data_IF_442982882019
#
_entry.id   IF_442982882019
#
_cell.length_a   1.000
_cell.length_b   1.000
_cell.length_c   1.000
_cell.angle_alpha   90.00
_cell.angle_beta   90.00
_cell.angle_gamma   90.00
#
_symmetry.space_group_name_H-M   'P 1'
#
loop_
_entity.id
_entity.type
_entity.pdbx_description
1 polymer ?
#
# COMPACT_ATOMS: atom_id res chain seq x y z
N UNK A 1 -15.31 7.40 -18.67
CA UNK A 1 -13.79 7.34 -18.61
C UNK A 1 -13.41 7.85 -20.19
N UNK A 2 -12.47 9.12 -20.28
CA UNK A 2 -12.68 9.33 -22.09
C UNK A 2 -10.97 8.24 -22.16
N UNK A 3 -11.63 7.65 -23.21
CA UNK A 3 -10.66 7.12 -24.19
C UNK A 3 -9.56 7.51 -25.15
N UNK A 4 -8.09 7.79 -24.14
CA UNK A 4 -7.33 8.53 -24.71
C UNK A 4 -6.79 7.58 -25.45
N UNK A 5 -6.09 7.55 -26.95
CA UNK A 5 -5.66 6.75 -28.07
C UNK A 5 -4.90 7.85 -28.29
N UNK A 6 -3.78 7.57 -28.34
CA UNK A 6 -2.26 8.49 -29.24
C UNK A 6 -1.70 7.67 -30.52
N UNK A 7 -1.98 9.05 -31.38
CA UNK A 7 -1.81 8.27 -32.29
C UNK A 7 0.04 8.15 -32.90
N UNK A 8 0.50 9.68 -32.83
CA UNK A 8 1.59 9.70 -32.49
C UNK A 8 2.38 9.62 -31.22
N UNK A 9 3.16 8.11 -31.09
CA UNK A 9 3.94 8.36 -29.74
C UNK A 9 5.26 8.76 -29.43
N UNK A 10 5.97 8.95 -30.80
CA UNK A 10 7.05 9.68 -30.77
C UNK A 10 6.84 10.89 -30.14
N UNK A 11 6.11 12.08 -30.60
CA UNK A 11 5.87 13.31 -30.44
C UNK A 11 5.53 13.44 -29.25
N UNK A 12 4.15 12.42 -28.86
CA UNK A 12 3.89 12.89 -27.05
C UNK A 12 5.11 12.27 -26.08
N UNK A 13 5.89 11.60 -26.16
CA UNK A 13 7.27 11.06 -25.49
C UNK A 13 7.83 12.10 -25.56
N UNK A 14 8.63 13.13 -26.98
CA UNK A 14 9.23 14.07 -26.81
C UNK A 14 8.83 15.55 -26.43
N UNK A 15 7.14 15.25 -26.20
CA UNK A 15 6.75 16.50 -25.54
C UNK A 15 6.96 16.36 -24.28
N UNK A 16 6.60 15.17 -23.40
CA UNK A 16 7.05 15.08 -22.15
C UNK A 16 7.91 15.29 -21.51
N UNK A 17 8.98 14.41 -22.44
CA UNK A 17 10.61 14.82 -21.97
C UNK A 17 11.20 16.11 -21.90
N UNK A 18 10.35 17.31 -22.61
CA UNK A 18 10.58 18.58 -22.87
C UNK A 18 10.13 18.93 -21.23
N UNK A 19 8.93 18.95 -20.77
CA UNK A 19 7.69 18.87 -19.83
C UNK A 19 8.38 18.44 -18.70
N UNK A 20 9.12 17.35 -18.80
CA UNK A 20 10.20 16.91 -17.54
C UNK A 20 11.48 17.65 -17.00
N UNK A 21 11.89 18.06 -18.82
CA UNK A 21 13.58 19.06 -18.66
C UNK A 21 13.08 20.35 -17.79
N UNK A 22 12.02 20.78 -18.26
CA UNK A 22 11.48 22.45 -17.29
C UNK A 22 11.49 22.03 -16.21
N UNK A 23 10.95 20.71 -15.10
CA UNK A 23 10.85 20.91 -14.30
C UNK A 23 12.31 20.29 -13.37
N UNK A 24 13.28 19.53 -13.90
CA UNK A 24 14.43 18.71 -13.34
C UNK A 24 15.36 20.27 -13.61
N UNK A 25 15.76 20.63 -14.52
CA UNK A 25 16.46 21.39 -15.34
C UNK A 25 17.64 20.61 -15.76
N UNK A 26 17.74 19.17 -16.38
CA UNK A 26 18.89 18.61 -16.80
C UNK A 26 17.85 17.63 -17.98
N UNK A 27 18.06 17.84 -18.85
CA UNK A 27 17.73 17.00 -20.19
C UNK A 27 17.87 15.44 -20.11
N UNK A 28 19.20 15.03 -19.37
CA UNK A 28 19.96 13.49 -19.44
C UNK A 28 18.99 13.05 -18.54
N UNK A 29 18.66 13.41 -17.45
CA UNK A 29 18.01 13.01 -16.22
C UNK A 29 16.31 12.74 -16.24
N UNK A 30 15.83 14.31 -17.21
CA UNK A 30 14.43 13.95 -18.00
C UNK A 30 14.17 12.69 -18.92
N UNK A 31 15.38 12.81 -19.53
CA UNK A 31 15.13 11.58 -20.71
C UNK A 31 15.41 10.16 -20.09
N UNK A 32 16.55 9.56 -19.26
CA UNK A 32 16.43 9.02 -18.25
C UNK A 32 15.01 8.18 -17.31
N UNK A 33 14.50 9.49 -17.21
CA UNK A 33 13.63 9.26 -15.85
C UNK A 33 12.15 8.65 -17.34
N UNK A 34 12.35 9.24 -18.31
CA UNK A 34 11.01 9.45 -19.89
C UNK A 34 10.82 8.02 -19.42
N UNK A 35 12.39 6.89 -20.03
CA UNK A 35 12.69 5.76 -20.40
C UNK A 35 12.41 4.86 -19.41
N UNK A 36 12.54 5.32 -17.89
CA UNK A 36 12.08 4.41 -16.47
C UNK A 36 10.57 4.21 -16.51
N UNK A 37 9.60 5.14 -16.98
CA UNK A 37 8.44 5.01 -16.69
C UNK A 37 7.70 4.46 -17.97
N UNK A 38 8.45 4.69 -19.00
CA UNK A 38 7.84 3.66 -19.90
C UNK A 38 8.17 1.76 -19.65
N UNK A 39 9.16 1.47 -19.28
CA UNK A 39 9.59 0.34 -18.54
C UNK A 39 9.20 -0.10 -17.85
N UNK A 40 8.77 0.91 -16.58
CA UNK A 40 7.99 0.64 -15.37
C UNK A 40 6.10 0.25 -16.01
N UNK A 41 5.81 0.98 -17.01
CA UNK A 41 4.35 0.58 -17.31
C UNK A 41 4.23 -0.32 -18.57
N UNK A 42 5.14 -1.03 -19.08
CA UNK A 42 5.42 -2.35 -20.08
C UNK A 42 5.48 -3.40 -19.26
N UNK A 43 6.03 -3.37 -18.10
CA UNK A 43 6.09 -4.61 -16.94
C UNK A 43 5.01 -4.17 -16.26
N UNK A 44 4.25 -3.35 -16.16
CA UNK A 44 2.84 -3.48 -14.93
C UNK A 44 1.74 -3.70 -16.15
N UNK A 45 1.54 -3.61 -17.34
CA UNK A 45 1.07 -4.00 -18.10
C UNK A 45 0.82 -5.33 -18.31
N UNK A 46 2.46 -6.03 -18.54
CA UNK A 46 2.54 -7.47 -18.62
C UNK A 46 1.61 -8.14 -17.36
N UNK A 47 2.18 -7.53 -16.33
CA UNK A 47 1.52 -8.32 -14.90
C UNK A 47 -0.03 -8.71 -14.74
N UNK A 48 -0.58 -7.23 -15.93
CA UNK A 48 -2.12 -6.64 -15.67
C UNK A 48 -2.99 -7.85 -17.00
N UNK A 49 -2.04 -8.48 -17.92
CA UNK A 49 -2.19 -8.55 -18.97
C UNK A 49 -2.99 -7.82 -20.00
N UNK A 50 -2.93 -6.69 -20.28
CA UNK A 50 -3.09 -5.57 -21.07
C UNK A 50 -1.93 -5.62 -22.23
N UNK A 51 -2.69 -5.45 -23.18
CA UNK A 51 -1.82 -5.23 -24.69
C UNK A 51 -1.17 -3.98 -24.60
N UNK A 52 0.52 -4.16 -24.55
CA UNK A 52 1.42 -3.15 -24.82
C UNK A 52 1.54 -2.15 -26.05
N UNK A 53 0.18 -1.90 -26.41
CA UNK A 53 -0.15 -0.56 -27.53
C UNK A 53 -0.27 0.74 -26.99
N UNK A 54 0.05 1.90 -27.92
CA UNK A 54 -0.29 2.99 -28.04
C UNK A 54 -1.93 3.08 -28.61
N UNK A 55 -2.12 2.51 -28.81
CA UNK A 55 -3.70 2.32 -29.57
C UNK A 55 -4.84 1.64 -28.65
N UNK A 56 -3.86 0.74 -27.48
CA UNK A 56 -5.00 0.82 -26.65
C UNK A 56 -4.91 1.40 -25.23
N UNK A 57 -6.34 1.99 -24.53
CA UNK A 57 -6.34 3.20 -23.89
C UNK A 57 -5.72 2.55 -22.42
N UNK A 58 -6.03 1.23 -22.23
CA UNK A 58 -5.21 1.17 -20.69
C UNK A 58 -4.08 0.84 -20.53
N UNK A 59 -3.32 0.90 -21.96
CA UNK A 59 -1.86 0.76 -21.47
C UNK A 59 -1.38 2.72 -21.54
N UNK A 60 -2.14 3.47 -22.55
CA UNK A 60 -1.90 4.80 -21.94
C UNK A 60 -2.27 5.42 -20.91
N UNK A 61 -3.54 4.85 -20.14
CA UNK A 61 -4.22 5.13 -18.52
C UNK A 61 -2.14 4.64 -17.95
N UNK A 62 -2.17 3.29 -18.02
CA UNK A 62 -1.24 2.98 -17.28
C UNK A 62 -0.02 4.25 -17.25
N UNK A 63 0.40 4.36 -18.27
CA UNK A 63 1.62 5.30 -18.52
C UNK A 63 1.45 6.50 -17.94
N UNK A 64 0.27 7.40 -18.42
CA UNK A 64 -0.33 8.54 -17.75
C UNK A 64 -0.23 8.81 -16.38
N UNK A 65 -0.81 7.60 -15.54
CA UNK A 65 -1.04 7.42 -14.12
C UNK A 65 0.44 7.83 -13.56
N UNK A 66 1.53 6.69 -14.54
CA UNK A 66 2.62 6.63 -13.45
C UNK A 66 3.33 7.82 -13.99
N UNK A 67 3.27 9.04 -14.52
CA UNK A 67 3.96 9.67 -15.24
C UNK A 67 3.47 11.06 -14.35
N UNK A 68 2.03 11.00 -14.34
CA UNK A 68 1.75 11.93 -13.32
C UNK A 68 1.74 12.00 -11.92
N UNK A 69 1.67 10.79 -11.70
CA UNK A 69 2.33 10.00 -9.97
C UNK A 69 3.63 11.16 -9.91
N UNK A 70 4.71 10.65 -10.35
CA UNK A 70 6.01 10.77 -10.71
C UNK A 70 6.26 12.48 -10.83
N UNK A 71 5.45 13.08 -11.77
CA UNK A 71 5.79 14.80 -11.91
C UNK A 71 5.00 15.41 -10.91
N UNK A 72 3.61 15.20 -9.96
CA UNK A 72 2.91 15.99 -8.50
C UNK A 72 4.12 15.72 -8.13
N UNK A 73 4.58 14.30 -7.59
CA UNK A 73 5.40 14.18 -6.63
C UNK A 73 6.94 15.13 -6.34
N UNK A 74 7.43 15.38 -7.60
CA UNK A 74 9.14 16.09 -7.86
C UNK A 74 8.39 17.27 -7.92
N UNK A 75 7.01 18.01 -8.18
CA UNK A 75 6.74 19.33 -8.14
C UNK A 75 6.12 19.62 -6.36
N UNK A 76 5.84 19.09 -5.95
CA UNK A 76 6.00 19.25 -4.39
C UNK A 76 6.75 18.81 -3.32
N UNK A 77 7.90 17.84 -3.53
CA UNK A 77 8.70 17.34 -2.79
C UNK A 77 9.76 18.08 -3.08
N UNK A 78 10.34 19.11 -3.00
CA UNK A 78 11.60 19.88 -3.67
C UNK A 78 12.89 19.16 -3.01
N UNK A 79 12.81 18.25 -1.75
CA UNK A 79 14.11 17.46 -1.10
C UNK A 79 14.29 16.12 -2.67
N UNK A 80 13.15 15.76 -2.72
CA UNK A 80 13.42 14.84 -3.75
C UNK A 80 13.53 14.72 -5.32
N UNK A 81 12.97 16.10 -5.64
CA UNK A 81 13.85 16.35 -6.95
C UNK A 81 15.34 17.55 -6.58
N UNK A 82 15.92 17.88 -5.37
CA UNK A 82 17.13 17.45 -4.57
C UNK A 82 17.55 16.35 -5.02
N UNK A 83 17.39 15.36 -4.36
CA UNK A 83 18.28 14.44 -4.54
C UNK A 83 18.54 13.43 -6.30
N UNK A 84 17.26 14.11 -6.80
CA UNK A 84 17.16 13.86 -8.55
C UNK A 84 18.06 14.79 -9.02
N UNK A 85 18.57 15.75 -9.02
CA UNK A 85 19.35 16.90 -9.41
C UNK A 85 20.90 16.32 -8.78
N UNK A 86 21.27 16.00 -7.69
CA UNK A 86 22.13 15.32 -7.54
C UNK A 86 22.97 14.15 -7.44
N UNK A 87 21.90 13.52 -8.78
CA UNK A 87 22.27 11.87 -8.94
C UNK A 87 22.57 11.09 -7.90
N UNK A 88 21.76 11.40 -6.37
CA UNK A 88 21.49 10.21 -5.08
C UNK A 88 20.41 9.33 -5.64
N UNK A 89 19.82 9.53 -6.16
CA UNK A 89 18.46 8.95 -6.90
C UNK A 89 18.62 8.99 -7.96
N UNK A 90 18.59 7.51 -8.45
CA UNK A 90 18.95 7.05 -10.51
C UNK A 90 17.34 7.46 -10.86
N UNK A 91 17.49 8.03 -12.09
CA UNK A 91 15.84 8.18 -13.00
C UNK A 91 15.17 6.99 -12.94
N UNK A 92 15.83 6.25 -12.99
CA UNK A 92 15.29 4.73 -13.38
C UNK A 92 14.42 4.23 -11.97
N UNK A 93 15.31 4.59 -10.57
CA UNK A 93 14.61 3.94 -9.53
C UNK A 93 13.59 4.86 -9.33
N UNK A 94 13.66 5.88 -9.79
CA UNK A 94 13.02 6.72 -8.84
C UNK A 94 11.12 6.22 -10.04
N UNK A 95 11.50 6.04 -11.07
CA UNK A 95 10.23 5.46 -11.78
C UNK A 95 9.60 4.04 -11.45
N UNK A 96 10.27 3.21 -10.38
CA UNK A 96 10.22 2.00 -9.87
C UNK A 96 9.47 2.48 -8.38
N UNK A 97 10.39 3.66 -8.14
CA UNK A 97 9.58 3.83 -6.33
C UNK A 97 8.19 3.92 -5.89
N UNK A 98 7.86 3.55 -5.01
CA UNK A 98 6.19 3.54 -4.22
C UNK A 98 5.71 5.30 -4.24
N UNK A 99 4.69 5.58 -3.83
CA UNK A 99 3.86 6.97 -3.06
C UNK A 99 4.83 7.16 -1.95
N UNK A 100 4.42 6.40 -0.82
CA UNK A 100 5.51 6.20 0.45
C UNK A 100 6.73 6.58 0.17
N UNK A 101 7.84 5.73 -1.00
CA UNK A 101 9.18 5.90 -0.35
C UNK A 101 9.38 7.73 -1.72
N UNK A 102 8.06 8.15 -2.75
CA UNK A 102 8.51 9.34 -2.95
C UNK A 102 7.82 10.39 -2.17
N UNK A 103 7.38 9.88 -0.43
CA UNK A 103 7.04 11.22 -0.13
C UNK A 103 6.51 10.87 1.52
N UNK A 104 7.97 10.32 2.29
CA UNK A 104 7.73 9.17 3.44
C UNK A 104 7.13 10.30 4.86
N UNK A 105 7.43 11.59 4.24
CA UNK A 105 7.00 12.47 5.76
C UNK A 105 5.13 12.16 5.94
N UNK A 106 4.72 12.56 4.57
CA UNK A 106 2.93 12.64 4.64
C UNK A 106 2.73 11.17 5.15
N UNK A 107 3.57 10.12 4.69
CA UNK A 107 3.07 8.70 4.76
C UNK A 107 3.52 7.75 6.14
N UNK A 108 4.16 8.77 6.72
CA UNK A 108 4.51 7.73 8.16
C UNK A 108 3.70 8.08 9.02
N UNK A 109 2.84 8.95 9.11
CA UNK A 109 1.61 8.95 10.30
C UNK A 109 0.81 7.24 9.79
N UNK A 110 0.01 7.47 8.65
CA UNK A 110 -0.82 6.85 8.21
C UNK A 110 -0.26 5.24 7.94
N UNK A 111 1.17 5.31 7.87
CA UNK A 111 1.85 3.81 8.02
C UNK A 111 1.42 3.03 9.62
N UNK A 112 1.81 3.55 10.13
CA UNK A 112 2.31 3.39 11.91
C UNK A 112 0.91 3.39 12.12
N UNK A 113 -0.61 4.41 11.95
CA UNK A 113 -1.98 3.84 12.40
C UNK A 113 -2.25 2.65 11.39
N UNK A 114 -1.66 2.35 10.24
CA UNK A 114 -2.12 0.70 9.80
C UNK A 114 -1.60 -0.31 10.27
N UNK A 115 0.06 0.18 10.71
CA UNK A 115 0.62 -1.18 11.50
C UNK A 115 -0.11 -1.43 12.69
N UNK A 116 -0.62 -0.28 13.61
CA UNK A 116 -1.39 -0.70 15.04
C UNK A 116 -2.46 -1.45 14.32
N UNK A 117 -3.47 -0.97 13.21
CA UNK A 117 -4.34 -1.60 13.19
C UNK A 117 -4.60 -3.19 12.68
N UNK A 118 -2.99 -3.39 12.17
CA UNK A 118 -3.39 -4.51 11.71
C UNK A 118 -2.41 -5.32 12.91
N UNK A 119 -1.80 -4.85 13.85
CA UNK A 119 -1.10 -5.44 14.73
C UNK A 119 -2.55 -6.28 15.65
N UNK A 120 -2.86 -5.27 15.78
CA UNK A 120 -4.42 -4.90 16.99
C UNK A 120 -5.89 -6.48 16.59
N UNK A 121 -5.79 -6.58 14.63
CA UNK A 121 -6.58 -7.23 14.01
C UNK A 121 -6.20 -8.85 13.93
N UNK A 122 -4.55 -8.86 13.80
CA UNK A 122 -3.62 -10.31 13.50
C UNK A 122 -3.73 -10.57 15.22
N UNK A 123 -3.18 -10.10 15.79
CA UNK A 123 -2.29 -10.29 16.98
C UNK A 123 -3.07 -9.41 18.01
N UNK A 124 -4.85 -10.09 18.25
CA UNK A 124 -5.32 -9.13 19.49
C UNK A 124 -4.38 -9.39 21.24
N UNK A 125 -4.40 -8.57 21.41
CA UNK A 125 -4.21 -8.58 23.00
C UNK A 125 -5.06 -8.86 23.73
N UNK A 126 -5.28 -10.24 24.14
CA UNK A 126 -6.51 -10.65 24.83
C UNK A 126 -6.08 -10.62 26.79
N UNK A 127 -6.63 -9.06 26.60
CA UNK A 127 -6.69 -8.92 28.17
C UNK A 127 -7.76 -10.22 29.16
N UNK A 128 -7.35 -10.37 30.10
CA UNK A 128 -7.92 -11.21 30.90
C UNK A 128 -9.34 -10.29 31.12
N UNK A 129 -10.64 -10.95 31.24
CA UNK A 129 -11.72 -10.51 31.22
C UNK A 129 -12.43 -10.64 32.86
N UNK A 130 -12.01 -11.65 33.21
CA UNK A 130 -12.32 -11.69 34.83
C UNK A 130 -11.45 -12.81 35.41
N UNK A 131 -11.45 -12.60 36.91
CA UNK A 131 -10.67 -13.70 37.59
C UNK A 131 -11.43 -14.70 37.98
N UNK A 132 -12.90 -15.04 37.74
CA UNK A 132 -13.95 -15.80 38.48
C UNK A 132 -13.33 -17.44 37.74
N UNK A 133 -12.99 -17.51 36.75
CA UNK A 133 -12.87 -19.03 36.00
C UNK A 133 -11.04 -19.20 36.14
N UNK A 134 -11.09 -20.34 37.00
CA UNK A 134 -9.62 -21.05 36.65
C UNK A 134 -9.43 -21.96 36.30
N UNK A 135 -8.35 -22.11 35.11
CA UNK A 135 -8.12 -23.00 34.33
C UNK A 135 -7.46 -24.36 34.78
N UNK A 136 -8.87 -25.30 35.11
CA UNK A 136 -8.36 -27.04 35.16
C UNK A 136 -6.93 -27.71 35.20
N UNK A 137 -6.28 -27.15 33.76
CA UNK A 137 -5.18 -27.24 33.00
C UNK A 137 -3.37 -26.54 33.92
N UNK A 138 -3.76 -25.29 33.67
CA UNK A 138 -2.23 -24.19 33.78
C UNK A 138 -2.80 -23.86 34.97
N UNK A 139 -3.64 -24.04 35.70
CA UNK A 139 -4.98 -23.23 37.10
C UNK A 139 -4.59 -21.61 37.31
N UNK A 140 -4.47 -20.92 36.17
CA UNK A 140 -4.01 -19.65 35.40
C UNK A 140 -5.47 -18.99 36.01
N UNK A 141 -6.09 -18.22 36.40
CA UNK A 141 -6.82 -17.22 36.81
C UNK A 141 -7.15 -16.20 35.79
N UNK A 142 -5.93 -16.00 34.59
CA UNK A 142 -6.24 -15.33 33.28
C UNK A 142 -6.99 -15.92 32.08
N UNK A 143 -8.25 -15.55 32.29
CA UNK A 143 -9.21 -16.41 31.51
C UNK A 143 -10.47 -15.11 30.83
N UNK A 144 -10.53 -15.29 29.64
CA UNK A 144 -11.60 -14.39 28.84
C UNK A 144 -13.02 -15.35 28.97
N UNK A 145 -14.11 -14.93 28.93
CA UNK A 145 -15.32 -15.33 28.57
C UNK A 145 -16.27 -14.84 27.32
N UNK A 146 -17.38 -15.59 27.08
CA UNK A 146 -18.26 -14.97 26.42
C UNK A 146 -19.65 -15.92 26.49
N UNK A 147 -20.28 -15.29 26.28
CA UNK A 147 -21.71 -15.84 26.91
C UNK A 147 -23.16 -16.09 25.43
N UNK A 148 -23.38 -16.96 25.10
CA UNK A 148 -24.15 -17.28 24.12
C UNK A 148 -25.27 -18.19 24.24
N UNK A 149 -26.68 -18.02 23.66
CA UNK A 149 -27.87 -18.96 23.81
C UNK A 149 -27.22 -19.73 22.94
N UNK A 150 -27.10 -20.80 23.20
CA UNK A 150 -26.83 -22.08 22.36
C UNK A 150 -28.51 -22.90 22.02
N UNK A 151 -29.46 -22.73 23.28
CA UNK A 151 -30.41 -23.92 23.28
C UNK A 151 -31.78 -22.76 23.01
N UNK A 152 -32.38 -23.12 23.63
CA UNK A 152 -33.92 -22.76 23.79
C UNK A 152 -34.13 -20.90 24.37
N UNK A 153 -35.02 -19.96 24.23
CA UNK A 153 -34.65 -18.75 24.47
C UNK A 153 -35.01 -18.98 25.86
N UNK A 154 -35.73 -20.12 26.91
CA UNK A 154 -36.19 -20.04 28.34
C UNK A 154 -35.15 -21.01 29.04
N UNK A 155 -33.48 -21.10 28.47
CA UNK A 155 -32.76 -21.80 28.85
C UNK A 155 -31.11 -20.70 29.13
N UNK A 156 -30.65 -20.84 29.97
CA UNK A 156 -29.59 -20.10 30.93
C UNK A 156 -28.65 -19.85 29.82
N UNK A 157 -27.89 -18.92 29.41
CA UNK A 157 -27.24 -18.86 28.33
C UNK A 157 -25.80 -19.69 28.69
N UNK A 158 -25.18 -20.48 27.84
CA UNK A 158 -24.04 -20.94 28.02
C UNK A 158 -22.89 -20.09 27.80
N UNK A 159 -21.90 -20.03 29.18
CA UNK A 159 -20.56 -19.92 28.99
C UNK A 159 -19.52 -20.43 28.43
N UNK A 160 -18.99 -19.83 27.26
CA UNK A 160 -18.03 -20.03 26.92
C UNK A 160 -16.32 -19.35 27.68
N UNK A 161 -15.72 -20.34 28.20
CA UNK A 161 -14.38 -19.84 29.08
C UNK A 161 -13.00 -19.94 27.85
N UNK A 162 -12.47 -19.02 27.74
CA UNK A 162 -10.54 -19.41 27.35
C UNK A 162 -9.71 -18.60 28.47
N UNK A 163 -8.83 -20.00 28.21
CA UNK A 163 -7.55 -19.61 29.24
C UNK A 163 -6.49 -18.72 28.09
N UNK A 164 -6.12 -17.82 28.59
CA UNK A 164 -5.02 -17.04 28.05
C UNK A 164 -3.93 -17.35 27.79
N UNK A 165 -3.46 -18.33 29.42
CA UNK A 165 -1.98 -18.98 29.33
C UNK A 165 -1.84 -20.29 28.62
N UNK A 166 -2.94 -20.98 28.46
CA UNK A 166 -2.42 -22.19 27.86
C UNK A 166 -3.70 -22.53 26.81
N UNK A 167 -5.01 -21.58 26.40
CA UNK A 167 -5.17 -21.78 24.92
C UNK A 167 -6.13 -22.72 25.36
N UNK A 168 -6.87 -23.58 26.39
CA UNK A 168 -7.57 -24.20 27.13
C UNK A 168 -8.88 -23.84 26.78
N UNK A 169 -9.91 -23.85 25.89
CA UNK A 169 -11.46 -23.90 26.42
C UNK A 169 -12.19 -24.87 27.12
N UNK A 170 -13.17 -24.24 27.37
CA UNK A 170 -14.43 -24.75 27.89
C UNK A 170 -15.55 -24.05 28.29
N UNK A 171 -17.04 -25.34 28.60
CA UNK A 171 -18.28 -24.46 28.66
C UNK A 171 -18.53 -24.48 30.20
N UNK A 172 -19.34 -23.41 30.02
CA UNK A 172 -19.90 -23.86 31.55
C UNK A 172 -21.49 -23.76 31.56
#
# INVERSE_FOLDING_TARGET
>A
MSNIVIEDSARFRKNLKGVLSDLIGHESIANNLEIGIYNYSLEYAQKKNVVKQWSNPYFVQIYSDRLRSIYLNLKRNMDLLGKLQNKEIKAHRLAYMTHQEMNPDTWKELIELKEIRDKNKYNPVLEASTDEFTCRRCKSNQCTYYQMQTRSADEPMTTFVSCINCGTKWKC
#
